data_IF_707823031585
#
_entry.id   IF_707823031585
#
_cell.length_a   1.000
_cell.length_b   1.000
_cell.length_c   1.000
_cell.angle_alpha   90.00
_cell.angle_beta   90.00
_cell.angle_gamma   90.00
#
_symmetry.space_group_name_H-M   'P 1'
#
loop_
_entity.id
_entity.type
_entity.pdbx_description
1 polymer ?
#
# COMPACT_ATOMS: atom_id res chain seq x y z
N UNK A 1 8.64 -12.81 -12.12
CA UNK A 1 8.58 -13.71 -11.35
C UNK A 1 7.27 -13.60 -10.51
N UNK A 2 5.77 -13.93 -10.85
CA UNK A 2 5.09 -13.46 -9.64
C UNK A 2 4.07 -14.90 -9.75
N UNK A 3 3.71 -14.27 -8.30
CA UNK A 3 3.20 -15.58 -7.26
C UNK A 3 1.88 -15.73 -8.04
N UNK A 4 1.18 -15.04 -8.97
CA UNK A 4 0.13 -15.24 -9.46
C UNK A 4 0.55 -16.14 -10.58
N UNK A 5 1.45 -16.38 -11.49
CA UNK A 5 2.14 -17.13 -12.39
C UNK A 5 2.18 -18.71 -11.68
N UNK A 6 2.74 -18.64 -10.73
CA UNK A 6 3.25 -19.68 -10.15
C UNK A 6 2.03 -20.94 -9.66
N UNK A 7 1.12 -19.69 -8.88
CA UNK A 7 -0.45 -20.39 -8.68
C UNK A 7 -1.19 -20.50 -9.99
N UNK A 8 -0.63 -19.70 -11.26
CA UNK A 8 -1.67 -20.51 -12.54
C UNK A 8 -0.96 -21.84 -12.80
N UNK A 9 0.10 -22.46 -12.87
CA UNK A 9 0.95 -23.35 -13.03
C UNK A 9 0.44 -24.34 -12.15
N UNK A 10 0.33 -24.34 -11.35
CA UNK A 10 -0.11 -25.55 -9.95
C UNK A 10 -1.16 -25.76 -10.38
N UNK A 11 -2.58 -24.72 -10.30
CA UNK A 11 -3.69 -24.98 -10.59
C UNK A 11 -3.31 -25.92 -12.06
N UNK A 12 -3.09 -25.50 -13.25
CA UNK A 12 -3.39 -26.64 -14.41
C UNK A 12 -2.60 -27.76 -14.56
N UNK A 13 -1.36 -27.62 -13.33
CA UNK A 13 -1.29 -29.19 -13.30
C UNK A 13 -2.06 -30.29 -12.22
N UNK A 14 -2.83 -29.19 -11.64
CA UNK A 14 -3.55 -29.62 -10.32
C UNK A 14 -4.73 -29.45 -9.87
N UNK A 15 -5.81 -29.20 -10.99
CA UNK A 15 -7.06 -28.73 -10.46
C UNK A 15 -7.58 -28.36 -8.92
N UNK A 16 -7.67 -27.61 -8.85
CA UNK A 16 -8.23 -27.79 -7.23
C UNK A 16 -7.14 -26.86 -6.24
N UNK A 17 -5.94 -26.82 -6.84
CA UNK A 17 -5.02 -26.38 -6.02
C UNK A 17 -5.17 -24.85 -5.42
N UNK A 18 -5.63 -24.21 -5.99
CA UNK A 18 -6.22 -22.36 -5.58
C UNK A 18 -7.61 -22.99 -4.45
N UNK A 19 -8.48 -23.78 -4.32
CA UNK A 19 -9.16 -23.98 -3.65
C UNK A 19 -8.58 -24.35 -2.55
N UNK A 20 -7.72 -25.91 -2.42
CA UNK A 20 -6.98 -26.20 -1.53
C UNK A 20 -5.73 -25.76 -0.70
N UNK A 21 -5.69 -24.87 -1.29
CA UNK A 21 -4.64 -23.52 -0.54
C UNK A 21 -5.59 -22.84 0.33
N UNK A 22 -6.99 -22.32 -0.43
CA UNK A 22 -7.68 -21.43 0.49
C UNK A 22 -7.95 -22.73 1.82
N UNK A 23 -8.80 -22.85 1.62
CA UNK A 23 -8.87 -24.32 2.61
C UNK A 23 -8.25 -24.53 3.85
N UNK A 24 -6.72 -24.76 3.58
CA UNK A 24 -5.21 -24.58 4.16
C UNK A 24 -5.44 -23.66 4.86
N UNK A 25 -5.29 -22.41 3.97
CA UNK A 25 -5.35 -21.29 5.05
C UNK A 25 -6.33 -20.83 5.71
N UNK A 26 -7.76 -21.24 5.73
CA UNK A 26 -8.55 -21.06 6.71
C UNK A 26 -8.59 -21.93 7.97
N UNK A 27 -8.48 -23.11 7.62
CA UNK A 27 -7.81 -23.95 8.67
C UNK A 27 -6.36 -23.60 9.51
N UNK A 28 -5.77 -23.39 9.40
CA UNK A 28 -4.54 -22.98 9.96
C UNK A 28 -4.99 -21.40 10.60
N UNK A 29 -5.43 -20.60 10.22
CA UNK A 29 -5.95 -19.10 10.60
C UNK A 29 -6.92 -19.62 11.62
N UNK A 30 -7.80 -20.83 11.73
CA UNK A 30 -8.26 -20.72 13.29
C UNK A 30 -7.61 -21.32 14.85
N UNK A 31 -5.98 -21.22 14.46
CA UNK A 31 -5.19 -21.83 15.05
C UNK A 31 -4.24 -20.24 15.38
N UNK A 32 -4.39 -19.79 14.89
CA UNK A 32 -3.83 -18.02 15.09
C UNK A 32 -4.49 -17.32 16.13
N UNK A 33 -3.78 -16.99 16.74
CA UNK A 33 -4.29 -16.14 18.03
C UNK A 33 -5.27 -15.41 17.48
N UNK A 34 -6.76 -14.84 18.64
CA UNK A 34 -7.49 -13.93 17.82
C UNK A 34 -7.11 -12.68 17.81
N UNK A 35 -7.25 -12.16 16.60
CA UNK A 35 -6.08 -10.70 16.42
C UNK A 35 -6.04 -10.15 17.37
N UNK A 36 -4.95 -9.86 17.80
CA UNK A 36 -3.96 -9.09 18.99
C UNK A 36 -5.21 -8.41 19.86
N UNK A 37 -5.82 -8.11 20.72
CA UNK A 37 -7.05 -7.38 21.60
C UNK A 37 -7.07 -6.28 20.81
N UNK A 38 -8.24 -6.11 19.79
CA UNK A 38 -8.49 -5.45 19.00
C UNK A 38 -7.56 -3.63 19.15
N UNK A 39 -6.68 -3.76 18.54
CA UNK A 39 -6.15 -2.30 18.26
C UNK A 39 -7.86 -1.78 17.90
N UNK A 40 -8.25 -0.67 18.80
CA UNK A 40 -9.20 -0.07 18.41
C UNK A 40 -8.84 1.07 17.23
N UNK A 41 -9.62 0.84 15.95
CA UNK A 41 -9.76 1.64 15.37
C UNK A 41 -9.50 3.10 15.85
N UNK A 42 -8.71 4.13 15.45
CA UNK A 42 -9.03 5.62 15.08
C UNK A 42 -9.32 6.21 14.49
N UNK A 43 -10.18 7.50 14.63
CA UNK A 43 -10.45 8.17 13.29
C UNK A 43 -9.23 9.00 13.10
N UNK A 44 -8.98 9.10 11.25
CA UNK A 44 -8.07 10.15 10.51
C UNK A 44 -8.15 11.30 11.23
N UNK A 45 -7.96 12.50 11.57
CA UNK A 45 -7.64 13.69 11.85
C UNK A 45 -8.37 14.49 10.71
N UNK A 46 -7.89 14.04 9.50
CA UNK A 46 -7.68 14.96 8.17
C UNK A 46 -9.41 14.36 7.14
N UNK A 47 -9.10 13.62 7.59
CA UNK A 47 -10.30 12.66 6.64
C UNK A 47 -11.77 12.06 7.31
N UNK A 48 -11.70 11.68 8.81
CA UNK A 48 -12.53 11.07 9.62
C UNK A 48 -12.96 9.72 9.32
N UNK A 49 -12.07 8.74 8.79
CA UNK A 49 -12.26 7.70 8.02
C UNK A 49 -11.63 6.84 9.30
N UNK A 50 -12.10 5.72 9.23
CA UNK A 50 -11.28 4.49 9.82
C UNK A 50 -9.83 4.50 9.99
N UNK A 51 -8.70 4.35 10.60
CA UNK A 51 -7.29 4.79 10.69
C UNK A 51 -6.86 3.40 11.51
N UNK A 52 -5.90 2.45 11.03
CA UNK A 52 -4.42 2.15 12.03
C UNK A 52 -4.20 2.82 13.39
N UNK A 53 -4.12 4.18 12.54
CA UNK A 53 -2.71 5.35 13.24
C UNK A 53 -4.06 6.56 13.17
N UNK A 54 -3.62 8.15 13.81
CA UNK A 54 -3.80 8.95 13.83
C UNK A 54 -4.10 9.72 12.14
N UNK A 55 -3.16 9.37 11.42
CA UNK A 55 -3.43 9.77 9.96
C UNK A 55 -3.64 8.58 8.89
N UNK A 56 -4.76 8.42 8.33
CA UNK A 56 -4.92 7.01 7.40
C UNK A 56 -3.66 7.07 6.39
N UNK A 57 -3.47 5.68 5.63
CA UNK A 57 -2.65 5.31 4.96
C UNK A 57 -2.75 6.54 3.81
N UNK A 58 -3.84 6.39 3.52
CA UNK A 58 -4.03 7.14 2.04
C UNK A 58 -3.84 8.78 2.28
N UNK A 59 -4.61 9.01 3.40
CA UNK A 59 -4.05 10.67 3.62
C UNK A 59 -2.20 11.43 3.49
N UNK A 60 -1.31 10.26 4.20
CA UNK A 60 0.09 9.87 4.12
C UNK A 60 0.68 10.16 3.04
N UNK A 61 -0.58 9.34 2.15
CA UNK A 61 0.15 8.97 0.85
C UNK A 61 -0.06 10.63 0.25
N UNK A 62 -1.17 10.57 0.27
CA UNK A 62 -1.27 11.93 -0.37
C UNK A 62 -0.49 13.46 -0.08
N UNK A 63 0.07 13.19 0.93
CA UNK A 63 0.46 14.05 1.35
C UNK A 63 2.32 14.01 1.03
N UNK A 64 2.91 12.86 0.67
CA UNK A 64 3.88 12.24 0.49
C UNK A 64 3.89 13.01 -1.15
N UNK A 65 3.45 12.77 -1.59
CA UNK A 65 3.28 12.98 -3.44
C UNK A 65 2.32 14.34 -3.32
N UNK A 66 2.12 15.47 -2.28
CA UNK A 66 2.49 16.85 -2.81
C UNK A 66 4.07 17.51 -2.10
N UNK A 67 4.49 16.78 -1.33
CA UNK A 67 5.79 17.46 -1.51
C UNK A 67 6.56 16.64 -2.43
N UNK A 68 6.88 15.71 -3.19
CA UNK A 68 7.56 15.20 -4.20
C UNK A 68 6.76 15.93 -5.41
N UNK A 69 6.08 16.69 -5.66
CA UNK A 69 5.00 17.62 -6.42
C UNK A 69 6.31 19.18 -5.80
N UNK A 70 6.14 19.63 -4.66
CA UNK A 70 6.74 20.82 -4.22
C UNK A 70 8.71 20.95 -5.02
N UNK A 71 9.04 19.57 -4.20
CA UNK A 71 10.43 19.43 -4.66
C UNK A 71 10.78 19.78 -6.23
N UNK A 72 9.97 18.64 -6.54
CA UNK A 72 10.45 18.73 -8.35
C UNK A 72 9.70 20.16 -9.21
N UNK A 73 9.14 20.73 -8.28
CA UNK A 73 8.45 22.23 -8.89
C UNK A 73 9.71 23.13 -8.74
N UNK A 74 10.11 22.95 -7.11
CA UNK A 74 11.28 24.42 -6.84
C UNK A 74 12.03 23.58 -7.73
N UNK A 75 12.87 22.42 -7.85
CA UNK A 75 13.84 22.06 -8.75
C UNK A 75 13.87 22.59 -10.46
N UNK A 76 12.54 22.26 -11.02
CA UNK A 76 11.96 23.11 -12.17
C UNK A 76 12.38 24.31 -12.12
N UNK A 77 11.90 25.08 -11.13
CA UNK A 77 12.03 27.14 -10.93
C UNK A 77 13.68 27.61 -11.19
N UNK A 78 14.27 26.74 -10.53
CA UNK A 78 15.60 26.90 -10.63
C UNK A 78 16.33 26.55 -11.73
N UNK A 79 16.04 26.31 -11.89
CA UNK A 79 16.49 26.23 -13.53
C UNK A 79 15.80 26.47 -14.96
N UNK A 80 14.67 27.47 -14.44
CA UNK A 80 14.57 28.35 -15.65
C UNK A 80 14.99 29.72 -15.21
N UNK A 81 15.25 30.23 -14.29
CA UNK A 81 15.97 31.16 -13.28
C UNK A 81 17.76 31.21 -13.70
N UNK A 82 18.01 30.36 -13.94
CA UNK A 82 19.59 29.75 -14.59
C UNK A 82 19.83 30.56 -16.12
N UNK A 83 18.92 30.90 -16.67
CA UNK A 83 19.01 29.96 -18.66
C UNK A 83 18.65 31.97 -18.28
N UNK A 84 18.43 33.01 -17.51
CA UNK A 84 18.27 34.31 -18.14
C UNK A 84 19.35 35.29 -17.68
N UNK A 85 20.90 34.43 -17.55
CA UNK A 85 21.47 35.06 -17.05
C UNK A 85 22.65 34.96 -18.02
N UNK A 86 22.71 34.28 -19.32
CA UNK A 86 24.07 34.41 -20.14
C UNK A 86 22.77 35.39 -21.52
N UNK A 87 22.89 36.33 -21.46
CA UNK A 87 22.25 37.62 -22.87
C UNK A 87 23.66 37.80 -22.84
#
# INVERSE_FOLDING_TARGET
FTVKRMLNEFESKHPGTRYSLMRGYERVSEFLPARLPGRKLLQCERCGEASASRICKACEMIERMKYEKTENKLGTQINADDKNQHG
#
